data_IF_988358239991
#
_entry.id   IF_988358239991
#
_cell.length_a   1.000
_cell.length_b   1.000
_cell.length_c   1.000
_cell.angle_alpha   90.00
_cell.angle_beta   90.00
_cell.angle_gamma   90.00
#
_symmetry.space_group_name_H-M   'P 1'
#
loop_
_entity.id
_entity.type
_entity.pdbx_description
1 polymer ?
#
# COMPACT_ATOMS: atom_id res chain seq x y z
N UNK A 1 -24.74 4.10 20.95
CA UNK A 1 -24.32 3.65 19.48
C UNK A 1 -24.20 4.80 18.89
N UNK A 2 -22.56 4.14 18.44
CA UNK A 2 -21.74 4.85 17.71
C UNK A 2 -21.21 4.54 16.86
N UNK A 3 -21.99 5.19 15.98
CA UNK A 3 -22.07 4.38 14.36
C UNK A 3 -20.73 4.86 13.68
N UNK A 4 -19.66 3.66 13.69
CA UNK A 4 -18.97 2.98 12.73
C UNK A 4 -19.36 4.14 11.07
N UNK A 5 -18.33 5.14 11.23
CA UNK A 5 -18.05 5.97 9.72
C UNK A 5 -17.68 4.80 8.77
N UNK A 6 -18.19 4.29 7.57
CA UNK A 6 -17.51 3.52 6.64
C UNK A 6 -16.45 4.19 6.74
N UNK A 7 -14.84 3.85 7.25
CA UNK A 7 -13.75 4.19 6.54
C UNK A 7 -14.07 4.10 4.91
N UNK A 8 -13.92 4.72 4.16
CA UNK A 8 -13.38 4.81 2.62
C UNK A 8 -13.00 3.67 2.18
N UNK A 9 -13.49 2.55 2.84
CA UNK A 9 -12.63 1.23 1.94
C UNK A 9 -13.31 1.12 0.72
N UNK A 10 -12.62 0.69 -0.25
CA UNK A 10 -12.80 0.89 -1.53
C UNK A 10 -12.33 -0.92 -1.97
N UNK A 11 -13.11 -2.21 -1.97
CA UNK A 11 -12.15 -3.21 -2.16
C UNK A 11 -11.64 -2.89 -3.64
N UNK A 12 -10.37 -3.49 -4.33
CA UNK A 12 -9.52 -3.01 -5.57
C UNK A 12 -9.98 -4.60 -6.19
N UNK A 13 -10.31 -4.54 -7.70
CA UNK A 13 -10.29 -5.51 -8.31
C UNK A 13 -9.31 -6.44 -8.22
N UNK A 14 -9.24 -7.56 -8.15
CA UNK A 14 -8.49 -8.51 -8.34
C UNK A 14 -7.53 -8.24 -9.43
N UNK A 15 -7.88 -8.16 -10.97
CA UNK A 15 -7.32 -7.61 -12.44
C UNK A 15 -6.55 -6.80 -11.80
N UNK A 16 -6.99 -5.33 -11.82
CA UNK A 16 -6.46 -4.47 -11.54
C UNK A 16 -4.83 -4.90 -10.21
N UNK A 17 -5.49 -5.19 -8.90
CA UNK A 17 -4.54 -6.21 -8.11
C UNK A 17 -3.06 -6.67 -8.91
N UNK A 18 -3.34 -7.67 -9.56
CA UNK A 18 -2.10 -8.24 -10.46
C UNK A 18 -1.60 -7.49 -10.87
N UNK A 19 -2.25 -6.21 -11.38
CA UNK A 19 -1.64 -5.27 -12.68
C UNK A 19 -0.58 -4.34 -11.94
N UNK A 20 -0.72 -3.68 -10.85
CA UNK A 20 -0.13 -2.96 -9.54
C UNK A 20 0.57 -4.15 -9.36
N UNK A 21 1.09 -5.10 -8.64
CA UNK A 21 1.66 -6.11 -8.32
C UNK A 21 2.82 -6.28 -9.35
N UNK A 22 2.83 -6.33 -10.75
CA UNK A 22 3.21 -6.75 -11.93
C UNK A 22 4.04 -5.34 -11.95
N UNK A 23 3.82 -4.14 -12.24
CA UNK A 23 4.03 -3.14 -12.30
C UNK A 23 5.43 -2.66 -11.48
N UNK A 24 5.15 -3.19 -9.86
CA UNK A 24 5.73 -2.83 -8.64
C UNK A 24 7.16 -3.70 -8.97
N UNK A 25 7.47 -4.78 -10.03
CA UNK A 25 8.65 -5.61 -9.85
C UNK A 25 8.93 -5.91 -9.26
N UNK A 26 8.21 -6.45 -8.31
CA UNK A 26 9.20 -7.42 -6.75
C UNK A 26 9.44 -8.40 -7.25
N UNK A 27 10.48 -8.65 -6.36
CA UNK A 27 11.94 -10.13 -6.79
C UNK A 27 11.40 -10.61 -5.87
N UNK A 28 11.31 -12.24 -6.58
CA UNK A 28 11.14 -13.38 -5.19
C UNK A 28 12.20 -12.95 -3.66
N UNK A 29 11.35 -13.47 -2.65
CA UNK A 29 11.63 -13.29 -1.18
C UNK A 29 12.07 -11.40 -0.87
N UNK A 30 11.75 -10.31 -1.77
CA UNK A 30 11.77 -9.44 -0.85
C UNK A 30 10.64 -9.28 -0.51
N UNK A 31 10.74 -8.49 0.79
CA UNK A 31 10.01 -8.04 1.98
C UNK A 31 9.37 -6.73 1.32
N UNK A 32 8.35 -7.36 1.35
CA UNK A 32 7.01 -6.22 0.91
C UNK A 32 6.01 -5.84 2.48
N UNK A 33 5.44 -4.57 2.50
CA UNK A 33 4.77 -4.32 3.23
C UNK A 33 3.33 -3.94 3.22
N UNK A 34 1.95 -4.40 3.16
CA UNK A 34 0.93 -3.95 2.65
C UNK A 34 -0.11 -3.37 3.65
N UNK A 35 0.35 -2.35 3.12
CA UNK A 35 -0.61 -1.14 4.30
C UNK A 35 -2.45 -0.83 4.26
N UNK A 36 -2.72 -1.36 4.94
CA UNK A 36 -4.26 -1.14 4.90
C UNK A 36 -5.04 -2.45 3.93
N UNK A 37 -4.04 -3.66 4.36
CA UNK A 37 -4.57 -4.49 3.39
C UNK A 37 -5.56 -5.44 3.48
N UNK A 38 -6.46 -4.90 4.44
CA UNK A 38 -8.22 -5.04 4.12
C UNK A 38 -8.34 -6.77 4.22
N UNK A 39 -8.96 -7.28 3.19
CA UNK A 39 -9.22 -8.56 2.98
C UNK A 39 -8.24 -9.27 1.99
N UNK A 40 -6.69 -8.54 1.66
CA UNK A 40 -5.62 -9.18 1.08
C UNK A 40 -5.28 -8.73 -0.36
N UNK A 41 -6.65 -8.06 -0.89
CA UNK A 41 -6.24 -7.79 -2.51
C UNK A 41 -5.06 -7.37 -3.00
N UNK A 42 -4.55 -6.74 -2.79
CA UNK A 42 -2.46 -6.54 -2.83
C UNK A 42 -2.02 -7.94 -2.17
N UNK A 43 -2.48 -8.60 -1.19
CA UNK A 43 -1.33 -9.49 -0.05
C UNK A 43 -1.16 -10.46 -1.21
N UNK A 44 -2.35 -10.76 -1.54
CA UNK A 44 -2.70 -12.37 -2.24
C UNK A 44 -1.86 -12.36 -3.49
N UNK A 45 -1.56 -11.68 -4.11
CA UNK A 45 -1.06 -11.60 -5.98
C UNK A 45 0.46 -11.24 -5.34
N UNK A 46 1.06 -10.39 -4.44
CA UNK A 46 2.50 -9.92 -3.77
C UNK A 46 2.79 -11.25 -3.28
N UNK A 47 2.53 -12.59 -2.55
CA UNK A 47 2.43 -13.41 -2.54
C UNK A 47 2.90 -14.72 -3.13
N UNK A 48 1.59 -14.06 -4.49
CA UNK A 48 2.01 -15.36 -5.59
C UNK A 48 2.93 -14.53 -6.42
N UNK A 49 3.84 -13.73 -6.27
CA UNK A 49 4.66 -13.41 -6.80
C UNK A 49 6.26 -13.43 -6.06
N UNK A 50 5.92 -14.40 -5.04
CA UNK A 50 7.24 -14.88 -4.13
C UNK A 50 7.55 -13.68 -3.20
N UNK A 51 6.79 -12.69 -2.66
CA UNK A 51 7.18 -12.16 -1.83
C UNK A 51 7.05 -12.46 -0.21
N UNK A 52 7.40 -11.79 0.78
CA UNK A 52 7.40 -11.60 1.99
C UNK A 52 6.56 -11.17 2.38
N UNK A 53 5.26 -11.17 2.92
CA UNK A 53 4.32 -9.86 3.11
C UNK A 53 4.33 -9.63 4.72
N UNK A 54 4.47 -8.20 5.14
CA UNK A 54 3.60 -7.82 6.02
C UNK A 54 2.53 -7.73 5.97
N UNK A 55 1.44 -7.40 6.20
CA UNK A 55 0.46 -7.28 6.01
C UNK A 55 -0.41 -6.15 7.31
N UNK A 56 -0.37 -5.06 7.49
CA UNK A 56 -1.30 -4.12 8.56
C UNK A 56 -2.73 -3.98 8.35
N UNK A 57 -3.20 -3.82 9.42
CA UNK A 57 -4.86 -3.88 9.02
C UNK A 57 -4.99 -3.60 10.26
N UNK A 58 -6.25 -2.30 10.33
CA UNK A 58 -6.78 -1.94 11.96
C UNK A 58 -7.65 -2.75 12.54
N UNK A 59 -8.70 -3.05 11.62
CA UNK A 59 -10.01 -3.91 11.41
C UNK A 59 -10.06 -5.64 11.75
N UNK A 60 -10.05 -5.42 13.64
CA UNK A 60 -9.74 -7.46 13.80
C UNK A 60 -11.03 -8.03 13.02
N UNK A 61 -11.89 -8.21 12.52
CA UNK A 61 -12.53 -8.93 11.75
C UNK A 61 -11.58 -9.40 10.21
N UNK A 62 -11.38 -8.23 9.82
CA UNK A 62 -10.36 -8.77 8.18
C UNK A 62 -9.17 -9.20 8.56
N UNK A 63 -8.94 -8.72 9.99
CA UNK A 63 -7.20 -9.17 10.13
C UNK A 63 -7.10 -11.02 10.49
N UNK A 64 -8.12 -11.23 10.81
CA UNK A 64 -8.33 -12.50 11.51
C UNK A 64 -9.05 -13.48 9.94
N UNK A 65 -9.76 -12.99 9.42
CA UNK A 65 -9.89 -13.55 7.69
C UNK A 65 -9.02 -13.69 6.84
N UNK A 66 -7.92 -12.32 6.83
CA UNK A 66 -7.15 -12.75 6.46
C UNK A 66 -5.50 -13.70 6.66
N UNK A 67 -5.31 -13.66 8.44
CA UNK A 67 -4.84 -14.48 8.18
C UNK A 67 -5.48 -16.14 8.28
N UNK A 68 -6.32 -16.52 8.46
CA UNK A 68 -6.88 -17.83 7.84
C UNK A 68 -6.67 -17.83 6.09
N UNK A 69 -6.27 -16.78 5.28
CA UNK A 69 -6.23 -16.97 4.14
C UNK A 69 -4.62 -17.13 3.99
N UNK A 70 -3.80 -16.63 4.58
CA UNK A 70 -2.25 -16.48 4.25
C UNK A 70 -1.77 -17.43 5.22
N UNK A 71 -2.42 -18.54 6.14
CA UNK A 71 -1.77 -19.67 7.29
C UNK A 71 -0.47 -20.34 6.52
N UNK A 72 -0.33 -20.79 5.16
CA UNK A 72 0.90 -21.65 4.34
C UNK A 72 1.35 -20.85 4.07
N UNK A 73 1.38 -19.56 3.78
CA UNK A 73 2.24 -18.23 3.27
C UNK A 73 2.95 -17.65 3.90
N UNK A 74 4.48 -17.12 3.33
CA UNK A 74 5.12 -16.23 3.54
C UNK A 74 4.82 -15.17 4.34
N UNK A 75 3.57 -14.89 4.96
CA UNK A 75 2.97 -13.84 5.35
C UNK A 75 3.17 -13.81 6.87
N UNK A 76 2.84 -12.37 7.11
CA UNK A 76 2.95 -12.32 9.01
C UNK A 76 1.43 -11.36 8.80
N UNK A 77 0.51 -11.29 9.25
CA UNK A 77 -0.25 -10.09 9.48
C UNK A 77 -0.80 -9.43 10.66
N UNK A 78 -0.66 -8.63 10.90
CA UNK A 78 -0.19 -7.35 12.48
C UNK A 78 -1.37 -6.75 12.03
N UNK A 79 -1.94 -7.04 13.53
CA UNK A 79 -3.48 -5.97 13.64
C UNK A 79 -2.92 -4.62 14.32
N UNK A 80 -2.69 -3.43 14.12
CA UNK A 80 -2.14 -2.46 14.50
C UNK A 80 -2.72 -1.19 13.74
N UNK A 81 -2.98 0.27 14.25
CA UNK A 81 -2.89 1.61 13.08
C UNK A 81 -1.52 1.82 13.01
N UNK A 82 -2.26 2.03 11.53
CA UNK A 82 -0.82 2.32 10.49
C UNK A 82 -0.07 3.71 11.24
N UNK A 83 -0.26 4.52 12.10
CA UNK A 83 0.27 5.02 12.63
C UNK A 83 1.14 4.71 14.15
N UNK A 84 0.64 3.90 14.52
CA UNK A 84 1.69 2.92 15.50
C UNK A 84 2.53 1.93 14.77
N UNK A 85 2.57 1.41 13.40
CA UNK A 85 3.65 0.70 12.66
C UNK A 85 4.63 0.86 12.78
N UNK A 86 5.65 0.03 13.14
CA UNK A 86 6.80 0.58 13.43
C UNK A 86 7.85 -0.13 11.84
N UNK A 87 8.22 0.34 11.31
CA UNK A 87 8.85 0.09 9.88
C UNK A 87 9.66 -1.18 10.12
N UNK A 88 9.96 -2.17 9.33
CA UNK A 88 11.03 -3.15 9.28
C UNK A 88 12.53 -2.34 9.11
N UNK A 89 13.30 -3.06 10.55
CA UNK A 89 14.85 -2.46 10.55
C UNK A 89 15.80 -3.10 9.20
N UNK A 90 15.06 -3.55 8.12
CA UNK A 90 15.78 -4.09 7.20
C UNK A 90 15.12 -3.58 5.83
N UNK A 91 15.79 -3.88 4.85
CA UNK A 91 15.25 -3.15 3.64
C UNK A 91 14.18 -4.20 3.00
N UNK A 92 12.99 -2.69 2.81
CA UNK A 92 11.67 -3.68 2.16
C UNK A 92 11.17 -2.43 1.65
N UNK A 93 9.83 -2.73 0.52
CA UNK A 93 9.24 -1.87 0.18
C UNK A 93 7.59 -2.40 0.62
N UNK A 94 6.67 -0.80 -0.12
CA UNK A 94 5.36 -0.85 0.30
C UNK A 94 4.46 -1.22 -0.83
N UNK A 95 3.54 -1.85 -0.88
CA UNK A 95 2.65 -1.83 -1.99
C UNK A 95 1.30 -1.72 -1.25
N UNK A 96 0.47 -0.28 -1.49
CA UNK A 96 -0.62 -0.38 -0.70
C UNK A 96 -1.86 0.57 -1.21
N UNK A 97 -3.21 -0.01 -0.74
CA UNK A 97 -4.59 0.56 -0.96
C UNK A 97 -4.86 1.45 0.35
N UNK A 98 -4.47 1.83 0.80
CA UNK A 98 -4.51 2.72 2.00
C UNK A 98 -6.11 3.82 1.67
N UNK A 99 -7.49 2.96 2.41
CA UNK A 99 -8.05 4.50 2.40
C UNK A 99 -7.68 5.73 2.74
N UNK A 100 -8.54 6.99 1.50
CA UNK A 100 -8.10 7.79 1.31
C UNK A 100 -7.65 9.06 2.07
N UNK A 101 -8.24 8.76 3.52
CA UNK A 101 -8.43 9.52 4.66
C UNK A 101 -6.74 9.54 5.16
N UNK A 102 -6.56 8.69 5.06
CA UNK A 102 -4.72 8.21 5.46
C UNK A 102 -3.91 8.35 4.46
N UNK A 103 -3.89 9.23 3.61
CA UNK A 103 -3.00 9.42 2.26
C UNK A 103 -1.99 10.18 3.21
N UNK A 104 -1.96 11.35 4.44
CA UNK A 104 -1.34 12.07 4.83
C UNK A 104 -0.22 11.39 5.96
N UNK A 105 -0.93 10.03 6.56
CA UNK A 105 -0.46 8.81 7.23
C UNK A 105 0.78 8.40 6.66
N UNK A 106 0.35 8.04 5.43
CA UNK A 106 0.79 6.98 4.79
C UNK A 106 2.40 7.48 3.83
N UNK A 107 2.15 8.77 3.67
CA UNK A 107 3.19 9.37 3.00
C UNK A 107 4.12 10.09 4.16
N UNK A 108 3.76 9.95 5.27
CA UNK A 108 4.34 10.74 6.75
C UNK A 108 5.36 8.87 7.15
N UNK A 109 4.42 7.78 6.84
CA UNK A 109 5.21 6.63 7.12
C UNK A 109 6.32 6.29 6.30
N UNK A 110 6.11 6.57 5.17
CA UNK A 110 6.74 6.27 3.67
C UNK A 110 7.95 7.16 3.86
N UNK A 111 7.93 8.77 4.50
CA UNK A 111 9.15 9.73 4.73
C UNK A 111 10.40 9.17 5.47
N UNK A 112 9.32 8.53 6.95
CA UNK A 112 10.48 7.89 8.15
C UNK A 112 10.86 6.65 7.96
N UNK A 113 10.99 5.98 7.14
CA UNK A 113 11.26 4.84 7.20
C UNK A 113 12.41 4.60 6.61
N UNK A 114 13.47 4.77 7.45
CA UNK A 114 15.03 4.11 6.37
C UNK A 114 15.09 3.26 5.99
N UNK A 115 14.42 2.29 5.82
CA UNK A 115 15.23 0.98 5.47
C UNK A 115 13.65 1.00 4.05
N UNK A 116 13.25 1.88 3.56
CA UNK A 116 12.35 1.31 2.79
C UNK A 116 13.01 2.35 1.43
N UNK A 117 13.13 1.24 0.36
CA UNK A 117 13.86 0.75 -0.83
C UNK A 117 12.80 1.62 -2.24
N UNK A 118 11.69 0.91 -1.94
CA UNK A 118 10.45 1.41 -2.92
C UNK A 118 9.16 1.57 -2.38
N UNK A 119 8.12 2.05 -3.27
CA UNK A 119 6.85 2.19 -2.43
C UNK A 119 5.75 2.48 -3.49
N UNK A 120 4.68 1.42 -3.84
CA UNK A 120 3.86 1.55 -4.62
C UNK A 120 2.52 1.88 -4.39
N UNK A 121 1.86 2.94 -4.13
CA UNK A 121 0.61 3.59 -3.48
C UNK A 121 -0.02 3.92 -4.37
N UNK A 122 -1.56 3.16 -4.30
CA UNK A 122 -2.79 3.50 -4.45
C UNK A 122 -3.32 4.90 -4.03
N UNK A 123 -3.23 6.27 -5.10
CA UNK A 123 -3.95 7.51 -4.19
C UNK A 123 -5.11 7.78 -4.66
N UNK A 124 -5.94 8.99 -4.29
CA UNK A 124 -6.07 10.10 -5.14
C UNK A 124 -5.37 10.40 -6.46
N UNK A 125 -5.85 10.18 -7.73
CA UNK A 125 -4.79 10.99 -8.65
C UNK A 125 -4.70 12.29 -8.71
N UNK A 126 -5.52 13.36 -7.80
CA UNK A 126 -4.98 14.35 -7.38
C UNK A 126 -3.74 14.61 -6.44
N UNK A 127 -3.62 13.36 -5.26
CA UNK A 127 -2.49 13.56 -4.68
C UNK A 127 -1.79 13.40 -5.23
N UNK A 128 -1.06 11.99 -5.84
CA UNK A 128 -0.01 11.51 -7.05
C UNK A 128 -0.02 12.42 -7.37
N UNK A 129 -0.91 13.64 -7.95
CA UNK A 129 -0.29 14.85 -9.25
C UNK A 129 0.68 15.53 -8.34
N UNK A 130 -0.03 15.87 -7.53
CA UNK A 130 0.77 16.99 -6.15
C UNK A 130 1.74 16.64 -5.76
N UNK A 131 2.02 15.49 -5.36
CA UNK A 131 3.19 14.65 -4.91
C UNK A 131 4.81 14.85 -6.15
N UNK A 132 3.93 14.13 -7.33
CA UNK A 132 5.03 14.44 -8.61
C UNK A 132 5.63 15.84 -8.72
N UNK A 133 4.42 16.73 -8.70
CA UNK A 133 4.69 17.96 -9.06
C UNK A 133 5.38 18.95 -7.91
N UNK A 134 4.97 18.44 -7.00
CA UNK A 134 5.83 19.90 -5.84
C UNK A 134 6.13 18.53 -4.58
N UNK A 135 7.48 18.26 -4.97
CA UNK A 135 7.54 16.39 -4.04
C UNK A 135 8.03 17.37 -2.89
N UNK A 136 7.03 16.91 -1.68
CA UNK A 136 7.72 17.13 -0.49
C UNK A 136 8.75 17.42 -0.30
N UNK A 137 9.70 17.86 0.54
CA UNK A 137 11.07 18.19 1.63
C UNK A 137 11.43 16.68 1.94
N UNK A 138 10.46 16.16 2.81
CA UNK A 138 10.83 14.45 3.42
C UNK A 138 10.60 13.35 2.47
N UNK A 139 10.11 13.74 1.13
CA UNK A 139 9.96 12.57 -0.04
C UNK A 139 11.46 12.64 -0.87
N UNK A 140 12.22 13.78 -0.92
CA UNK A 140 13.17 13.84 -2.01
C UNK A 140 14.11 13.17 -1.80
N UNK A 141 14.50 11.93 -1.01
CA UNK A 141 15.37 10.71 -0.89
C UNK A 141 14.62 9.69 -2.05
N UNK A 142 13.69 10.57 -2.56
CA UNK A 142 13.39 9.15 -4.05
C UNK A 142 12.92 9.86 -5.06
N UNK A 143 13.46 9.26 -5.96
CA UNK A 143 12.10 9.43 -7.30
C UNK A 143 11.11 9.72 -7.16
N UNK A 144 10.31 10.33 -7.79
CA UNK A 144 8.64 10.06 -7.61
C UNK A 144 7.91 10.36 -8.78
N UNK A 145 7.24 9.20 -9.43
CA UNK A 145 6.76 9.18 -10.36
C UNK A 145 5.49 8.86 -10.76
N UNK A 146 4.85 9.06 -11.77
CA UNK A 146 2.55 8.53 -11.71
C UNK A 146 3.22 7.11 -12.23
N UNK A 147 2.63 5.92 -12.05
CA UNK A 147 2.04 4.89 -12.66
C UNK A 147 0.89 4.44 -12.83
N UNK A 148 0.26 3.52 -13.15
CA UNK A 148 -0.79 3.35 -13.24
C UNK A 148 -2.09 3.81 -13.01
N UNK A 149 -3.06 4.13 -13.96
CA UNK A 149 -4.42 5.17 -13.62
C UNK A 149 -5.44 3.71 -13.67
N UNK A 150 -5.76 4.01 -12.46
CA UNK A 150 -6.87 3.70 -11.74
C UNK A 150 -8.57 4.20 -12.35
N UNK A 151 -9.02 3.74 -12.95
CA UNK A 151 -10.75 4.24 -13.31
C UNK A 151 -11.76 4.03 -11.94
N UNK A 152 -12.51 4.66 -11.37
CA UNK A 152 -13.47 4.59 -10.55
C UNK A 152 -14.01 3.41 -10.05
N UNK A 153 -13.97 2.41 -11.68
CA UNK A 153 -14.72 0.57 -12.16
C UNK A 153 -13.43 -0.25 -11.38
N UNK A 154 -12.20 0.03 -11.51
CA UNK A 154 -11.64 -0.97 -10.79
C UNK A 154 -11.93 -1.10 -9.02
N UNK A 155 -12.93 -0.34 -8.38
CA UNK A 155 -13.20 -0.83 -7.23
C UNK A 155 -14.46 -0.41 -6.61
N UNK A 156 -14.52 -1.81 -5.55
CA UNK A 156 -16.23 -1.62 -4.80
C UNK A 156 -16.12 -1.93 -3.21
N UNK A 157 -17.04 -0.39 -2.95
CA UNK A 157 -17.67 0.39 -3.88
C UNK A 157 -17.15 1.54 -4.59
N UNK A 158 -17.47 1.75 -5.72
CA UNK A 158 -16.78 2.91 -6.79
C UNK A 158 -16.46 4.20 -5.65
N UNK A 159 -15.30 4.88 -5.72
CA UNK A 159 -14.65 5.85 -5.17
C UNK A 159 -15.37 7.01 -5.97
N UNK A 160 -15.39 8.01 -5.27
CA UNK A 160 -16.14 9.91 -5.92
C UNK A 160 -15.18 9.82 -7.03
N UNK A 161 -13.76 9.68 -7.01
CA UNK A 161 -12.49 10.33 -7.96
C UNK A 161 -11.66 8.92 -8.65
N UNK A 162 -11.41 9.04 -9.91
CA UNK A 162 -10.30 8.27 -10.01
C UNK A 162 -8.81 8.48 -9.40
N UNK A 163 -8.27 7.19 -9.16
CA UNK A 163 -6.99 6.73 -7.74
C UNK A 163 -5.82 6.87 -9.26
N UNK A 164 -4.28 6.64 -9.25
CA UNK A 164 -3.24 6.29 -9.65
C UNK A 164 -2.33 5.90 -8.68
N UNK A 165 -1.40 5.17 -9.10
CA UNK A 165 -0.13 4.62 -8.34
C UNK A 165 0.86 5.45 -8.12
N UNK A 166 1.22 6.14 -6.92
CA UNK A 166 1.63 6.48 -6.53
C UNK A 166 3.40 5.88 -6.36
N UNK A 167 4.43 6.07 -7.67
CA UNK A 167 5.78 5.24 -7.41
C UNK A 167 6.63 5.61 -6.87
N UNK A 168 7.10 5.33 -5.48
CA UNK A 168 8.45 5.86 -5.44
C UNK A 168 9.37 5.11 -5.18
N UNK A 169 10.99 5.52 -5.63
CA UNK A 169 11.80 4.58 -5.67
C UNK A 169 13.59 5.30 -4.91
N UNK A 170 13.95 5.06 -4.17
CA UNK A 170 15.18 5.28 -3.32
C UNK A 170 16.01 5.69 -3.78
N UNK A 171 16.49 6.93 -4.50
CA UNK A 171 17.95 7.43 -5.06
C UNK A 171 19.03 6.89 -4.21
N UNK A 172 19.80 6.23 -5.16
CA UNK A 172 21.32 6.06 -4.54
C UNK A 172 21.71 7.25 -4.16
N UNK A 173 22.60 6.38 -2.96
CA UNK A 173 23.19 7.54 -2.28
C UNK A 173 24.56 7.66 -3.32
N UNK A 174 25.02 8.47 -3.88
CA UNK A 174 26.40 8.63 -4.59
C UNK A 174 27.38 8.72 -3.72
#
# INVERSE_FOLDING_TARGET
MSGLRPWGWHRLDPYWAELIVASAAIRPGELVVDLGAGLGALTLPLLNADARVIAVELNAGRTRRLRAKVIDHAAAVVECDLEDFVPPGRPFRVVANPPYALTAAVLSFVARASHLTAADLILQRAAVRRVVDHQPRELRRFSANRGLHLPRAAFTPRPPVDSAVLQLRARRRR
#
